data_IF_026811298159
#
_entry.id   IF_026811298159
#
_cell.length_a   1.000
_cell.length_b   1.000
_cell.length_c   1.000
_cell.angle_alpha   90.00
_cell.angle_beta   90.00
_cell.angle_gamma   90.00
#
_symmetry.space_group_name_H-M   'P 1'
#
loop_
_entity.id
_entity.type
_entity.pdbx_description
1 polymer ?
#
# COMPACT_ATOMS: atom_id res chain seq x y z
N UNK A 1 -12.37 -34.69 19.56
CA UNK A 1 -11.39 -34.75 19.84
C UNK A 1 -10.63 -33.19 19.91
N UNK A 2 -9.85 -33.11 20.61
CA UNK A 2 -9.47 -31.87 21.52
C UNK A 2 -8.96 -31.14 20.25
N UNK A 3 -9.53 -29.78 19.98
CA UNK A 3 -8.84 -28.79 19.16
C UNK A 3 -7.40 -28.20 19.87
N UNK A 4 -6.00 -28.72 19.42
CA UNK A 4 -5.13 -28.03 19.88
C UNK A 4 -4.73 -26.72 19.62
N UNK A 5 -5.25 -25.87 20.28
CA UNK A 5 -4.83 -24.21 20.31
C UNK A 5 -3.43 -24.07 20.14
N UNK A 6 -3.29 -23.35 19.15
CA UNK A 6 -1.55 -23.30 18.69
C UNK A 6 -1.17 -21.97 19.04
N UNK A 7 -0.59 -22.34 20.44
CA UNK A 7 -0.25 -21.34 21.64
C UNK A 7 1.12 -20.48 21.17
N UNK A 8 1.92 -20.91 19.81
CA UNK A 8 2.74 -20.50 19.09
C UNK A 8 2.78 -19.69 18.02
N UNK A 9 2.13 -19.14 17.61
CA UNK A 9 1.99 -18.53 16.31
C UNK A 9 1.50 -16.76 16.61
N UNK A 10 0.98 -16.80 17.44
CA UNK A 10 0.84 -15.31 17.99
C UNK A 10 2.22 -14.46 18.50
N UNK A 11 3.17 -15.44 18.51
CA UNK A 11 4.33 -14.57 19.31
C UNK A 11 5.27 -13.65 18.26
N UNK A 12 5.02 -13.89 16.52
CA UNK A 12 5.97 -13.40 15.35
C UNK A 12 5.22 -12.39 15.04
N UNK A 13 4.10 -11.79 15.77
CA UNK A 13 3.71 -10.58 15.34
C UNK A 13 3.48 -9.92 16.79
N UNK A 14 3.85 -7.99 16.85
CA UNK A 14 3.93 -7.38 18.03
C UNK A 14 3.11 -6.34 17.84
N UNK A 15 2.03 -6.09 19.01
CA UNK A 15 1.08 -4.62 18.50
C UNK A 15 2.06 -3.76 19.10
N UNK A 16 1.36 -2.57 17.91
CA UNK A 16 2.58 -1.36 18.15
C UNK A 16 2.16 -0.16 19.05
N UNK A 17 0.69 -0.74 19.25
CA UNK A 17 -0.39 0.43 20.20
C UNK A 17 -0.79 1.53 19.25
N UNK A 18 -0.94 1.41 18.02
CA UNK A 18 -1.43 2.86 17.36
C UNK A 18 -2.40 2.59 16.89
N UNK A 19 -3.43 1.95 17.28
CA UNK A 19 -4.88 1.63 16.89
C UNK A 19 -5.30 0.90 17.97
N UNK A 20 -6.53 1.44 18.33
CA UNK A 20 -7.60 0.68 19.06
C UNK A 20 -8.14 -0.48 18.67
N UNK A 21 -8.51 -1.48 19.29
CA UNK A 21 -8.99 -2.61 19.01
C UNK A 21 -10.77 -2.21 18.65
N UNK A 22 -11.13 -2.31 17.28
CA UNK A 22 -12.41 -1.82 16.56
C UNK A 22 -12.64 -2.90 16.10
N UNK A 23 -14.22 -3.18 15.36
CA UNK A 23 -14.18 -4.08 14.36
C UNK A 23 -13.95 -3.90 12.84
N UNK A 24 -13.43 -2.17 13.23
CA UNK A 24 -13.39 -1.37 12.47
C UNK A 24 -12.01 -1.79 11.41
N UNK A 25 -10.90 -1.91 12.41
CA UNK A 25 -9.48 -2.49 12.60
C UNK A 25 -9.26 -3.83 13.41
N UNK A 26 -9.72 -4.73 12.58
CA UNK A 26 -10.40 -6.07 12.85
C UNK A 26 -9.56 -6.87 11.09
N UNK A 27 -8.78 -7.94 10.84
CA UNK A 27 -8.68 -8.21 10.27
C UNK A 27 -9.99 -8.90 9.21
N UNK A 28 -10.01 -8.71 8.23
CA UNK A 28 -11.22 -9.01 7.53
C UNK A 28 -11.29 -10.60 6.68
N UNK A 29 -9.69 -10.78 5.91
CA UNK A 29 -9.37 -11.48 5.47
C UNK A 29 -9.57 -12.66 5.78
N UNK A 30 -10.61 -13.75 5.15
CA UNK A 30 -10.51 -15.01 5.65
C UNK A 30 -9.19 -16.35 4.74
N UNK A 31 -9.27 -17.43 4.87
CA UNK A 31 -8.49 -18.36 4.22
C UNK A 31 -9.12 -18.65 2.84
N UNK A 32 -10.28 -18.28 2.49
CA UNK A 32 -10.81 -17.68 1.06
C UNK A 32 -10.27 -16.90 0.10
N UNK A 33 -9.52 -15.76 0.90
CA UNK A 33 -9.33 -15.06 0.50
C UNK A 33 -8.03 -15.04 0.35
N UNK A 34 -7.33 -15.84 1.03
CA UNK A 34 -6.14 -16.49 0.87
C UNK A 34 -5.59 -17.53 -0.19
N UNK A 35 -6.28 -18.30 -0.61
CA UNK A 35 -6.28 -19.31 -1.72
C UNK A 35 -6.59 -18.65 -2.94
N UNK A 36 -7.51 -17.72 -2.91
CA UNK A 36 -7.43 -16.48 -4.20
C UNK A 36 -6.45 -16.55 -4.61
N UNK A 37 -5.53 -15.25 -3.55
CA UNK A 37 -4.54 -14.78 -3.58
C UNK A 37 -3.27 -15.86 -4.15
N UNK A 38 -3.31 -16.87 -3.52
CA UNK A 38 -2.45 -18.08 -4.28
C UNK A 38 -2.62 -18.61 -5.64
N UNK A 39 -3.48 -18.61 -5.93
CA UNK A 39 -4.02 -18.70 -7.09
C UNK A 39 -3.90 -17.38 -8.25
N UNK A 40 -3.93 -16.69 -7.90
CA UNK A 40 -3.57 -15.47 -8.66
C UNK A 40 -2.41 -15.45 -9.28
N UNK A 41 -1.47 -16.04 -9.02
CA UNK A 41 0.12 -15.79 -9.20
C UNK A 41 0.66 -14.60 -9.09
N UNK A 42 0.16 -13.55 -8.54
CA UNK A 42 0.68 -12.39 -8.15
C UNK A 42 1.93 -12.31 -7.42
N UNK A 43 2.44 -13.25 -6.71
CA UNK A 43 3.66 -13.90 -5.87
C UNK A 43 3.92 -15.16 -6.50
N UNK A 44 5.46 -15.08 -6.19
CA UNK A 44 6.15 -16.14 -6.26
C UNK A 44 5.49 -17.59 -6.02
N UNK A 45 6.04 -18.70 -6.61
CA UNK A 45 5.59 -20.33 -6.00
C UNK A 45 5.79 -20.60 -5.30
N UNK A 46 7.17 -20.13 -4.47
CA UNK A 46 7.80 -20.34 -3.12
C UNK A 46 7.30 -19.26 -2.11
N UNK A 47 6.19 -18.87 -2.42
CA UNK A 47 5.81 -17.34 -1.33
C UNK A 47 5.14 -18.36 -0.02
N UNK A 48 5.18 -17.96 0.96
CA UNK A 48 5.14 -18.42 2.24
C UNK A 48 3.86 -17.74 2.71
N UNK A 49 2.08 -18.20 2.57
CA UNK A 49 1.05 -17.47 3.48
C UNK A 49 0.83 -17.62 4.50
N UNK A 50 0.52 -17.27 5.30
CA UNK A 50 0.48 -17.12 6.79
C UNK A 50 -1.86 -17.42 6.80
N UNK A 51 -1.91 -18.33 7.47
CA UNK A 51 -3.88 -18.44 7.22
C UNK A 51 -4.52 -17.06 8.37
N UNK A 52 -5.40 -16.67 7.95
CA UNK A 52 -6.24 -15.77 8.51
C UNK A 52 -6.17 -15.76 10.43
N UNK A 53 -5.71 -14.70 10.86
CA UNK A 53 -5.94 -14.85 12.53
C UNK A 53 -6.61 -13.69 12.67
N UNK A 54 -8.18 -13.57 13.28
CA UNK A 54 -8.49 -12.49 13.51
C UNK A 54 -7.93 -11.74 14.49
N UNK A 55 -7.26 -12.33 15.57
CA UNK A 55 -6.48 -11.08 16.38
C UNK A 55 -5.40 -10.30 15.97
N UNK A 56 -5.14 -10.95 14.64
CA UNK A 56 -4.09 -9.47 14.07
C UNK A 56 -4.60 -8.44 13.59
N UNK A 57 -4.16 -7.11 13.98
CA UNK A 57 -4.54 -5.66 13.64
C UNK A 57 -3.47 -5.43 12.86
N UNK A 58 -4.58 -4.41 12.02
CA UNK A 58 -3.32 -3.71 11.19
C UNK A 58 -2.11 -3.00 11.46
N UNK A 59 -1.86 -2.39 12.72
CA UNK A 59 -0.62 -1.87 13.43
C UNK A 59 0.05 -3.48 14.00
N UNK A 60 -0.34 -3.92 13.77
CA UNK A 60 0.78 -5.27 14.01
C UNK A 60 1.95 -5.62 13.00
N UNK A 61 2.95 -5.37 13.92
CA UNK A 61 4.13 -5.67 12.87
C UNK A 61 4.94 -7.16 12.89
N UNK A 62 5.66 -7.38 12.53
CA UNK A 62 6.27 -8.73 12.30
C UNK A 62 7.62 -8.39 11.77
N UNK A 63 8.97 -9.01 12.52
CA UNK A 63 9.98 -9.16 11.63
C UNK A 63 10.13 -10.52 10.65
N UNK A 64 9.34 -11.14 10.70
CA UNK A 64 9.98 -12.14 9.61
C UNK A 64 8.63 -12.19 8.75
N UNK A 65 7.44 -11.51 9.16
CA UNK A 65 6.32 -11.56 7.93
C UNK A 65 6.46 -10.44 7.75
N UNK A 66 5.84 -10.44 6.19
CA UNK A 66 5.63 -8.60 5.40
C UNK A 66 4.32 -9.11 4.96
N UNK A 67 3.17 -8.01 5.68
CA UNK A 67 1.59 -8.08 5.54
C UNK A 67 1.41 -7.12 3.97
N UNK A 68 0.51 -7.45 3.12
CA UNK A 68 0.15 -6.92 2.20
C UNK A 68 -1.17 -5.95 2.30
N UNK A 69 -1.65 -4.84 1.75
CA UNK A 69 -2.73 -4.72 1.38
C UNK A 69 -3.14 -5.68 -0.11
N UNK A 70 -4.65 -6.04 -0.02
CA UNK A 70 -5.22 -6.57 -1.06
C UNK A 70 -4.69 -5.68 -2.61
N UNK A 71 -5.65 -4.51 -2.06
CA UNK A 71 -6.08 -3.42 -2.90
C UNK A 71 -5.05 -3.55 -3.88
N UNK A 72 -3.56 -3.14 -4.04
CA UNK A 72 -2.72 -3.35 -5.20
C UNK A 72 -2.80 -4.61 -6.29
N UNK A 73 -2.83 -5.47 -5.57
CA UNK A 73 -2.92 -6.93 -6.91
C UNK A 73 -4.22 -6.82 -7.47
N UNK A 74 -5.30 -6.25 -6.94
CA UNK A 74 -6.49 -5.93 -7.85
C UNK A 74 -6.26 -4.86 -9.16
N UNK A 75 -4.71 -4.41 -8.46
CA UNK A 75 -4.83 -3.48 -9.65
C UNK A 75 -3.94 -3.59 -10.76
N UNK A 76 -3.47 -5.07 -10.75
CA UNK A 76 -2.85 -6.00 -11.32
C UNK A 76 -0.92 -6.19 -11.32
N UNK A 77 -1.11 -5.55 -9.96
CA UNK A 77 0.73 -5.37 -9.53
C UNK A 77 0.84 -7.20 -9.23
N UNK A 78 2.11 -7.10 -9.21
CA UNK A 78 2.65 -8.86 -8.48
C UNK A 78 4.06 -7.99 -8.06
N UNK A 79 4.18 -9.20 -7.10
CA UNK A 79 5.48 -8.94 -6.28
C UNK A 79 6.50 -9.75 -6.49
N UNK A 80 7.87 -9.52 -6.40
CA UNK A 80 8.29 -7.82 -5.94
C UNK A 80 7.41 -6.87 -6.78
N UNK A 81 7.39 -5.51 -6.31
CA UNK A 81 6.48 -4.33 -6.94
C UNK A 81 7.94 -3.86 -7.68
N UNK A 82 7.27 -3.42 -9.17
CA UNK A 82 8.08 -2.12 -9.85
C UNK A 82 9.16 -1.28 -8.66
N UNK A 83 9.87 -0.80 -9.61
CA UNK A 83 11.21 0.10 -9.03
C UNK A 83 10.92 1.12 -8.49
N UNK A 84 10.03 1.60 -9.03
CA UNK A 84 9.56 3.56 -8.76
C UNK A 84 8.25 2.79 -7.25
N UNK A 85 7.60 1.89 -6.94
CA UNK A 85 6.95 1.26 -5.80
C UNK A 85 7.78 0.78 -4.98
N UNK A 86 9.26 0.08 -5.14
CA UNK A 86 9.60 -0.48 -3.61
C UNK A 86 10.52 1.00 -3.28
N UNK A 87 11.16 1.83 -4.30
CA UNK A 87 11.94 2.89 -3.93
C UNK A 87 10.76 3.80 -2.94
N UNK A 88 9.92 4.02 -3.18
CA UNK A 88 8.85 4.45 -2.64
C UNK A 88 8.63 4.37 -1.21
N UNK A 89 8.56 3.46 -0.94
CA UNK A 89 8.04 2.70 0.49
C UNK A 89 9.73 2.43 1.13
N UNK A 90 10.90 2.40 0.34
CA UNK A 90 11.80 2.11 0.86
C UNK A 90 12.45 3.75 1.53
N UNK A 91 12.04 4.85 0.93
CA UNK A 91 12.47 6.34 1.03
C UNK A 91 11.68 6.75 1.79
N UNK A 92 10.07 6.20 1.87
CA UNK A 92 9.39 7.16 3.06
C UNK A 92 9.30 6.38 4.28
N UNK A 93 9.70 5.26 4.07
CA UNK A 93 9.82 3.86 5.82
C UNK A 93 8.13 3.53 5.78
N UNK A 94 7.05 3.86 4.53
CA UNK A 94 6.55 3.59 5.32
C UNK A 94 5.80 2.03 4.62
N UNK A 95 4.66 1.30 5.56
CA UNK A 95 5.03 0.01 5.55
C UNK A 95 3.78 0.02 4.23
N UNK A 96 3.20 -1.11 3.43
CA UNK A 96 2.69 -1.49 2.42
C UNK A 96 1.21 -0.51 2.85
N UNK A 97 0.58 -1.56 4.14
CA UNK A 97 -0.70 -1.13 4.29
C UNK A 97 -0.88 0.31 4.93
N UNK A 98 0.18 0.96 5.00
CA UNK A 98 -0.08 2.69 5.20
C UNK A 98 -0.29 3.37 4.21
N UNK A 99 0.32 3.08 2.69
CA UNK A 99 -0.02 3.88 1.44
C UNK A 99 -1.53 4.06 1.97
N UNK A 100 -1.90 5.15 1.77
CA UNK A 100 -3.12 6.00 1.07
C UNK A 100 -3.78 5.17 -0.13
N UNK A 101 -5.38 4.39 0.14
CA UNK A 101 -5.67 4.21 -1.32
C UNK A 101 -5.68 4.59 -2.99
N UNK A 102 -5.40 5.99 -3.15
CA UNK A 102 -5.06 6.49 -3.89
C UNK A 102 -3.77 6.78 -4.70
N UNK A 103 -2.79 6.58 -3.16
CA UNK A 103 -1.31 6.11 -3.50
C UNK A 103 -1.00 5.10 -4.33
N UNK A 104 -2.11 3.95 -4.28
CA UNK A 104 -1.64 3.17 -5.08
C UNK A 104 -1.57 2.80 -6.84
N UNK A 105 -2.97 3.55 -7.08
CA UNK A 105 -3.32 3.89 -8.50
C UNK A 105 -2.45 4.94 -8.91
N UNK A 106 -1.75 5.76 -8.32
CA UNK A 106 -0.70 7.18 -9.30
C UNK A 106 0.78 6.57 -9.09
N UNK A 107 1.12 5.77 -8.22
CA UNK A 107 2.60 5.05 -8.31
C UNK A 107 2.59 3.82 -9.61
N UNK A 108 1.08 3.11 -9.80
CA UNK A 108 1.48 2.47 -10.36
C UNK A 108 1.07 3.48 -12.16
N UNK A 109 0.94 4.08 -12.21
CA UNK A 109 0.57 5.35 -13.61
C UNK A 109 1.80 5.79 -13.53
N UNK A 110 2.39 6.19 -12.91
CA UNK A 110 3.76 6.78 -13.48
C UNK A 110 4.66 5.77 -12.98
N UNK A 111 4.53 4.53 -13.11
CA UNK A 111 5.56 3.78 -13.15
C UNK A 111 5.34 3.51 -14.48
N UNK A 112 4.23 2.95 -15.06
CA UNK A 112 3.82 2.97 -16.22
C UNK A 112 4.14 4.53 -17.78
N UNK A 113 4.03 5.07 -16.88
CA UNK A 113 4.97 6.69 -17.83
C UNK A 113 6.33 6.54 -17.96
N UNK A 114 6.70 6.50 -16.75
CA UNK A 114 8.48 6.26 -16.89
C UNK A 114 8.83 4.70 -17.96
N UNK A 115 7.92 4.06 -17.95
CA UNK A 115 8.43 2.82 -18.86
C UNK A 115 7.76 3.29 -19.78
N UNK A 116 6.66 3.49 -20.08
CA UNK A 116 6.39 4.23 -21.71
C UNK A 116 7.15 5.24 -22.42
N UNK A 117 7.42 6.46 -21.69
CA UNK A 117 7.55 7.49 -22.51
C UNK A 117 9.06 7.53 -21.96
N UNK A 118 9.76 6.95 -21.09
CA UNK A 118 11.47 7.53 -20.83
C UNK A 118 11.16 8.11 -19.64
N UNK A 119 10.18 8.64 -18.77
CA UNK A 119 10.70 9.27 -17.90
C UNK A 119 10.96 8.76 -17.12
N UNK A 120 11.92 9.97 -16.12
CA UNK A 120 12.46 9.75 -14.61
C UNK A 120 11.90 10.28 -13.86
N UNK A 121 10.57 10.01 -13.65
CA UNK A 121 9.90 10.58 -12.26
C UNK A 121 10.22 9.59 -10.95
N UNK A 122 10.98 10.12 -10.05
CA UNK A 122 11.19 9.56 -9.00
C UNK A 122 10.65 9.82 -8.04
N UNK A 123 11.02 9.42 -6.81
CA UNK A 123 10.32 9.59 -5.25
C UNK A 123 10.46 11.53 -5.13
N UNK A 124 11.53 12.05 -5.61
CA UNK A 124 11.80 13.27 -5.22
C UNK A 124 10.97 13.95 -5.78
N UNK A 125 10.40 13.76 -7.33
CA UNK A 125 9.63 14.52 -7.96
C UNK A 125 8.12 14.11 -7.50
N UNK A 126 7.68 13.00 -6.95
CA UNK A 126 6.74 12.59 -6.24
C UNK A 126 6.42 13.44 -4.85
N UNK A 127 7.87 13.83 -4.09
CA UNK A 127 7.12 14.34 -2.89
C UNK A 127 7.09 15.86 -3.09
N UNK A 128 7.47 16.42 -4.12
CA UNK A 128 7.66 17.52 -4.35
C UNK A 128 6.01 18.35 -4.92
N UNK A 129 5.54 17.27 -5.99
CA UNK A 129 3.89 17.30 -6.84
C UNK A 129 2.94 16.75 -5.66
N UNK A 130 3.33 15.67 -4.89
CA UNK A 130 2.09 15.34 -4.13
C UNK A 130 2.17 14.83 -2.37
N UNK A 131 1.08 15.93 -1.90
CA UNK A 131 0.72 15.78 -0.79
C UNK A 131 0.79 14.50 -0.06
N UNK A 132 1.94 14.33 0.40
CA UNK A 132 1.48 12.61 0.93
C UNK A 132 0.60 12.36 2.42
N UNK A 133 0.35 13.90 3.23
CA UNK A 133 -0.07 13.92 4.37
C UNK A 133 -1.28 14.83 4.24
N UNK A 134 -1.84 15.25 3.24
CA UNK A 134 -3.19 16.12 3.33
C UNK A 134 -3.97 15.02 2.82
N UNK A 135 -4.95 15.39 3.69
CA UNK A 135 -6.26 13.88 3.12
C UNK A 135 -7.82 15.17 1.93
N UNK A 136 -7.94 14.19 1.11
CA UNK A 136 -8.41 14.25 -0.10
C UNK A 136 -9.69 12.98 -0.18
N UNK A 137 -10.65 12.58 -0.32
CA UNK A 137 -11.24 11.08 -0.24
C UNK A 137 -11.45 11.17 -2.23
N UNK A 138 -10.73 10.74 -3.19
CA UNK A 138 -10.61 10.31 -4.40
C UNK A 138 -10.49 11.50 -5.74
N UNK A 139 -9.56 12.21 -4.66
CA UNK A 139 -8.87 12.90 -6.10
C UNK A 139 -7.19 13.08 -5.63
N UNK A 140 -6.31 13.37 -6.80
CA UNK A 140 -5.31 13.41 -6.71
C UNK A 140 -4.78 14.71 -6.07
N UNK A 141 -4.30 14.30 -5.31
CA UNK A 141 -3.16 15.69 -4.45
C UNK A 141 -2.09 15.94 -5.01
N UNK A 142 -2.40 16.53 -5.98
CA UNK A 142 -1.20 17.16 -6.96
C UNK A 142 -1.34 18.12 -6.77
N UNK A 143 -0.09 19.11 -6.33
CA UNK A 143 0.27 20.06 -6.41
C UNK A 143 1.43 21.04 -6.96
N UNK A 144 1.08 22.12 -8.02
CA UNK A 144 1.33 23.13 -9.15
C UNK A 144 2.97 23.51 -8.53
N UNK A 145 4.10 23.19 -9.44
CA UNK A 145 5.21 23.97 -9.06
C UNK A 145 5.03 25.51 -8.78
N UNK A 146 5.61 25.91 -7.85
CA UNK A 146 5.52 27.49 -7.57
C UNK A 146 5.85 27.99 -8.94
N UNK A 147 5.05 28.92 -9.49
CA UNK A 147 5.76 29.63 -10.40
C UNK A 147 5.53 29.17 -12.13
N UNK A 148 5.34 27.82 -12.28
CA UNK A 148 4.72 26.60 -13.27
C UNK A 148 3.57 27.60 -13.78
N UNK A 149 3.37 27.77 -15.38
CA UNK A 149 1.97 28.14 -15.92
C UNK A 149 1.45 26.41 -16.04
N UNK A 150 0.11 26.87 -15.74
CA UNK A 150 -1.22 25.86 -16.03
C UNK A 150 -1.10 25.23 -17.50
N UNK A 151 -0.93 24.37 -17.24
CA UNK A 151 -0.54 23.47 -18.56
C UNK A 151 -2.11 22.98 -19.11
N UNK A 152 -3.06 22.30 -18.13
CA UNK A 152 -4.32 22.18 -18.35
C UNK A 152 -5.73 23.71 -18.45
N UNK A 153 -6.58 23.80 -19.19
CA UNK A 153 -7.10 24.97 -19.28
C UNK A 153 -8.67 24.57 -18.54
N UNK A 154 -9.31 24.69 -17.56
CA UNK A 154 -10.82 24.88 -17.27
C UNK A 154 -10.77 23.85 -16.40
N UNK A 155 -9.69 23.93 -15.59
CA UNK A 155 -9.52 22.88 -13.81
C UNK A 155 -9.97 23.59 -12.98
N UNK A 156 -10.42 23.88 -11.87
CA UNK A 156 -10.56 24.32 -10.24
C UNK A 156 -9.46 23.67 -9.58
N UNK A 157 -8.69 25.23 -9.00
CA UNK A 157 -7.83 24.94 -8.34
C UNK A 157 -7.95 25.29 -7.06
N UNK A 158 -7.70 24.64 -5.86
CA UNK A 158 -7.84 24.76 -4.75
C UNK A 158 -6.34 25.45 -4.24
N UNK A 159 -6.63 27.14 -4.33
CA UNK A 159 -5.39 28.00 -4.21
C UNK A 159 -5.13 28.20 -2.74
N UNK A 160 -4.23 27.67 -1.98
CA UNK A 160 -3.64 28.19 -0.60
C UNK A 160 -3.73 29.67 -0.40
N UNK A 161 -4.39 29.89 0.71
CA UNK A 161 -4.41 31.51 1.18
C UNK A 161 -2.98 31.81 1.69
#
# INVERSE_FOLDING_TARGET
MSHSTSSSESSDFFDQNILPYTDQNACTFDDDHIEVMQLSRAFPEETIFRRYDPALKADHSSTKWVCFPEYPFSLGLFFPFPTLISEFFRITRLCYPQLMPMGWPLLVTLHKLNHKYGLMIGVPEISSVYQLRTHGYSLFLLQRRTGAPVLVHGVTMNEDE
#
